data_IF_973108456872
#
_entry.id   IF_973108456872
#
_cell.length_a   1.000
_cell.length_b   1.000
_cell.length_c   1.000
_cell.angle_alpha   90.00
_cell.angle_beta   90.00
_cell.angle_gamma   90.00
#
_symmetry.space_group_name_H-M   'P 1'
#
loop_
_entity.id
_entity.type
_entity.pdbx_description
1 polymer ?
#
# COMPACT_ATOMS: atom_id res chain seq x y z
N UNK A 1 -5.32 19.76 10.24
CA UNK A 1 -5.03 18.72 11.38
C UNK A 1 -4.38 19.35 12.40
N UNK A 2 -4.69 18.67 13.73
CA UNK A 2 -4.81 19.42 15.10
C UNK A 2 -3.44 19.08 15.68
N UNK A 3 -2.00 18.49 14.90
CA UNK A 3 -0.78 18.41 14.73
C UNK A 3 0.09 19.60 15.54
N UNK A 4 0.31 19.63 16.65
CA UNK A 4 0.99 20.45 17.15
C UNK A 4 2.72 21.15 16.34
N UNK A 5 3.15 19.86 16.26
CA UNK A 5 4.72 19.75 15.06
C UNK A 5 4.78 20.10 13.34
N UNK A 6 6.21 20.85 13.52
CA UNK A 6 5.60 20.85 12.01
C UNK A 6 6.70 20.11 11.20
N UNK A 7 6.66 18.97 10.40
CA UNK A 7 8.10 18.46 9.74
C UNK A 7 8.58 19.62 8.40
N UNK A 8 9.66 19.19 8.62
CA UNK A 8 10.82 20.38 7.75
C UNK A 8 9.94 20.43 6.49
N UNK A 9 10.39 21.09 5.71
CA UNK A 9 10.00 21.00 4.63
C UNK A 9 11.25 19.72 3.48
N UNK A 10 12.51 20.26 3.71
CA UNK A 10 13.20 18.91 2.91
C UNK A 10 13.04 17.95 3.58
N UNK A 11 12.09 17.26 4.31
CA UNK A 11 11.89 16.32 4.89
C UNK A 11 10.48 15.70 4.54
N UNK A 12 10.13 16.56 4.16
CA UNK A 12 8.58 15.94 3.40
C UNK A 12 8.76 15.13 1.84
N UNK A 13 8.10 14.42 1.15
CA UNK A 13 8.06 13.28 0.28
C UNK A 13 6.71 13.27 -0.34
N UNK A 14 6.86 12.69 -1.59
CA UNK A 14 5.70 13.12 -2.31
C UNK A 14 5.02 11.41 -2.50
N UNK A 15 3.98 11.31 -2.03
CA UNK A 15 3.65 9.80 -2.37
C UNK A 15 2.08 9.74 -3.42
N UNK A 16 2.21 9.10 -4.07
CA UNK A 16 0.99 8.48 -4.77
C UNK A 16 0.67 7.05 -3.79
N UNK A 17 -0.41 6.56 -3.65
CA UNK A 17 -1.58 5.22 -2.91
C UNK A 17 -1.51 4.54 -4.10
N UNK A 18 -1.34 3.27 -3.87
CA UNK A 18 -2.21 2.90 -5.25
C UNK A 18 -2.73 1.36 -4.40
N UNK A 19 -3.49 1.28 -3.74
CA UNK A 19 -4.33 0.47 -3.42
C UNK A 19 -5.69 -0.02 -4.22
N UNK A 20 -6.11 -1.64 -3.62
CA UNK A 20 -7.17 -2.60 -3.73
C UNK A 20 -8.31 -2.58 -2.93
N UNK A 21 -8.95 -1.18 -2.11
CA UNK A 21 -9.21 -0.69 -1.37
C UNK A 21 -10.71 -1.55 -0.54
N UNK A 22 -10.94 -2.35 -1.50
CA UNK A 22 -12.15 -3.12 -1.65
C UNK A 22 -12.20 -4.74 -1.37
N UNK A 23 -10.64 -4.91 -1.54
CA UNK A 23 -10.38 -6.43 -1.26
C UNK A 23 -10.54 -7.33 0.12
N UNK A 24 -9.97 -5.92 1.18
CA UNK A 24 -9.79 -6.42 2.49
C UNK A 24 -10.09 -5.33 3.22
N UNK A 25 -9.72 -5.34 4.71
CA UNK A 25 -10.26 -4.28 5.26
C UNK A 25 -8.90 -3.90 5.87
N UNK A 26 -8.27 -3.58 5.41
CA UNK A 26 -6.75 -2.98 6.01
C UNK A 26 -6.25 -1.77 5.20
N UNK A 27 -6.29 -1.91 3.96
CA UNK A 27 -5.90 -0.60 3.27
C UNK A 27 -6.59 0.21 3.62
N UNK A 28 -7.73 0.77 4.11
CA UNK A 28 -8.74 1.93 4.56
C UNK A 28 -7.46 2.46 5.67
N UNK A 29 -6.48 1.58 6.14
CA UNK A 29 -5.93 2.08 7.76
C UNK A 29 -4.40 2.87 6.75
N UNK A 30 -3.71 2.13 6.20
CA UNK A 30 -3.20 2.58 5.77
C UNK A 30 -3.24 3.82 4.83
N UNK A 31 -4.13 3.95 4.28
CA UNK A 31 -4.62 5.30 3.40
C UNK A 31 -4.87 6.69 3.97
N UNK A 32 -5.36 6.14 5.27
CA UNK A 32 -5.79 7.17 6.32
C UNK A 32 -4.98 7.12 7.29
N UNK A 33 -3.34 6.60 7.60
CA UNK A 33 -2.79 6.75 8.18
C UNK A 33 -1.66 7.87 7.40
N UNK A 34 -1.31 7.81 6.43
CA UNK A 34 -0.68 8.55 5.02
C UNK A 34 -1.32 9.72 4.98
N UNK A 35 -2.80 10.08 4.63
CA UNK A 35 -3.78 11.43 4.74
C UNK A 35 -3.38 11.94 5.84
N UNK A 36 -3.27 11.45 7.31
CA UNK A 36 -2.68 12.07 8.13
C UNK A 36 -1.78 12.24 8.52
N UNK A 37 -0.46 11.82 7.73
CA UNK A 37 0.96 12.09 8.28
C UNK A 37 1.53 13.42 7.41
N UNK A 38 2.11 14.50 8.06
CA UNK A 38 2.31 15.75 7.55
C UNK A 38 3.81 15.85 6.67
N UNK A 39 4.19 14.18 7.25
CA UNK A 39 5.63 13.77 5.88
C UNK A 39 5.49 13.87 4.92
N UNK A 40 3.89 13.08 4.22
CA UNK A 40 3.52 12.70 3.02
C UNK A 40 2.80 13.59 2.21
N UNK A 41 3.51 14.13 1.40
CA UNK A 41 2.53 14.82 0.16
C UNK A 41 1.72 13.87 -0.62
N UNK A 42 0.62 13.53 -0.20
CA UNK A 42 0.17 12.57 -0.89
C UNK A 42 -0.89 13.40 -2.13
N UNK A 43 -0.48 12.96 -3.51
CA UNK A 43 -0.80 13.78 -4.49
C UNK A 43 -1.93 13.01 -5.13
N UNK A 44 -1.69 11.92 -5.38
CA UNK A 44 -3.59 10.86 -5.48
C UNK A 44 -3.62 9.62 -4.40
N UNK A 45 -4.94 9.00 -4.71
CA UNK A 45 -4.73 7.63 -4.20
C UNK A 45 -5.75 6.90 -5.15
N UNK A 46 -5.03 6.05 -5.93
CA UNK A 46 -5.12 5.37 -7.00
C UNK A 46 -5.94 4.22 -7.04
N UNK A 47 -6.82 3.52 -7.44
CA UNK A 47 -7.94 2.45 -7.44
C UNK A 47 -6.63 1.38 -7.96
N UNK A 48 -6.68 -0.03 -7.31
CA UNK A 48 -6.30 -0.95 -8.35
C UNK A 48 -7.35 -2.19 -8.16
N UNK A 49 -7.20 -2.73 -8.66
CA UNK A 49 -7.96 -4.24 -9.14
C UNK A 49 -7.57 -5.58 -8.09
N UNK A 50 -8.31 -6.47 -7.81
CA UNK A 50 -7.86 -7.46 -7.25
C UNK A 50 -8.56 -8.65 -8.01
N UNK A 51 -8.33 -8.76 -9.29
CA UNK A 51 -8.68 -9.71 -10.54
C UNK A 51 -9.67 -10.03 -10.23
N UNK A 52 -10.52 -9.24 -9.96
CA UNK A 52 -11.88 -9.60 -10.21
C UNK A 52 -13.00 -8.59 -11.04
N UNK A 53 -14.15 -8.80 -11.74
CA UNK A 53 -15.14 -8.15 -12.53
C UNK A 53 -15.02 -7.17 -11.68
N UNK A 54 -14.88 -5.60 -12.14
CA UNK A 54 -15.35 -4.72 -11.34
C UNK A 54 -14.75 -4.36 -9.90
N UNK A 55 -13.69 -4.93 -9.54
CA UNK A 55 -12.63 -4.87 -8.89
C UNK A 55 -12.30 -3.40 -8.59
N UNK A 56 -11.71 -3.15 -9.70
CA UNK A 56 -11.24 -1.77 -9.65
C UNK A 56 -12.35 -0.49 -8.83
N UNK A 57 -13.21 -0.39 -9.89
CA UNK A 57 -14.35 0.18 -9.49
C UNK A 57 -15.07 0.13 -8.04
N UNK A 58 -14.83 -0.96 -7.40
CA UNK A 58 -15.15 -0.83 -5.88
C UNK A 58 -14.19 -0.43 -4.65
N UNK A 59 -12.79 -0.85 -5.58
CA UNK A 59 -11.20 0.26 -4.67
C UNK A 59 -12.03 1.05 -5.05
N UNK A 60 -12.12 2.28 -5.80
CA UNK A 60 -12.25 3.59 -6.00
C UNK A 60 -13.20 3.67 -5.27
N UNK A 61 -14.72 3.57 -5.04
CA UNK A 61 -15.74 3.87 -4.25
C UNK A 61 -15.19 3.45 -3.07
N UNK A 62 -14.75 2.68 -2.82
CA UNK A 62 -14.19 2.65 -1.17
C UNK A 62 -13.26 3.54 -0.83
N UNK A 63 -12.28 4.18 -1.47
CA UNK A 63 -11.66 5.34 -1.34
C UNK A 63 -12.48 6.44 -1.11
N UNK A 64 -13.53 6.50 -1.82
CA UNK A 64 -14.30 7.91 -1.83
C UNK A 64 -15.15 7.79 -0.43
N UNK A 65 -15.42 6.64 0.03
CA UNK A 65 -16.25 6.56 0.98
C UNK A 65 -15.61 6.59 2.29
N UNK A 66 -13.67 6.49 2.53
CA UNK A 66 -13.03 7.02 3.20
C UNK A 66 -12.80 8.19 3.52
N UNK A 67 -12.46 8.82 2.13
CA UNK A 67 -11.87 10.25 2.05
C UNK A 67 -13.33 11.28 2.46
N UNK A 68 -14.55 10.78 1.91
CA UNK A 68 -15.74 11.24 2.23
C UNK A 68 -15.75 11.24 4.36
N UNK A 69 -15.69 10.02 4.66
CA UNK A 69 -15.70 10.25 6.44
C UNK A 69 -14.60 10.89 7.38
N UNK A 70 -13.40 10.82 6.40
CA UNK A 70 -12.49 12.02 6.87
C UNK A 70 -12.36 13.28 6.67
N UNK A 71 -13.35 13.58 5.56
CA UNK A 71 -13.62 15.04 5.41
C UNK A 71 -12.99 15.72 4.85
N UNK A 72 -11.69 14.75 3.92
CA UNK A 72 -10.71 15.28 3.37
C UNK A 72 -11.01 15.54 1.60
N UNK A 73 -10.61 16.52 1.32
CA UNK A 73 -10.97 16.51 -0.47
C UNK A 73 -9.44 16.03 -0.82
N UNK A 74 -9.38 14.77 -1.39
CA UNK A 74 -7.92 13.45 -1.97
C UNK A 74 -8.67 13.95 -3.65
N UNK A 75 -7.34 13.66 -4.34
CA UNK A 75 -7.68 13.50 -5.83
C UNK A 75 -7.42 11.71 -5.93
N UNK A 76 -8.95 11.69 -5.97
CA UNK A 76 -9.00 10.05 -6.09
C UNK A 76 -8.96 9.69 -7.95
N UNK A 77 -8.16 8.48 -7.80
CA UNK A 77 -8.10 8.12 -9.62
C UNK A 77 -8.59 6.55 -9.77
N UNK A 78 -9.12 6.49 -11.03
CA UNK A 78 -9.19 5.00 -11.49
C UNK A 78 -7.90 5.01 -11.73
N UNK A 79 -7.45 3.34 -11.89
CA UNK A 79 -6.29 2.67 -12.24
C UNK A 79 -6.79 1.45 -13.30
N UNK A 80 -6.04 0.75 -14.17
CA UNK A 80 -6.20 0.09 -14.76
C UNK A 80 -7.51 -1.22 -14.58
N UNK A 81 -8.21 -1.56 -15.55
CA UNK A 81 -9.37 -2.81 -14.52
C UNK A 81 -8.93 -3.64 -14.38
N UNK A 82 -7.83 -4.10 -15.14
CA UNK A 82 -7.46 -5.95 -14.91
C UNK A 82 -6.08 -6.03 -15.23
N UNK A 83 -5.46 -6.97 -15.11
CA UNK A 83 -3.51 -7.40 -14.64
C UNK A 83 -2.78 -6.69 -16.59
N UNK A 84 -1.95 -6.83 -16.70
CA UNK A 84 -1.10 -5.73 -17.09
C UNK A 84 -1.93 -6.16 -18.79
N UNK A 85 -2.10 -7.77 -19.28
CA UNK A 85 -2.20 -7.76 -20.64
C UNK A 85 -3.72 -7.64 -21.04
N UNK A 86 -4.34 -6.90 -20.06
CA UNK A 86 -5.75 -7.12 -20.76
C UNK A 86 -6.44 -5.73 -21.06
N UNK A 87 -5.54 -4.57 -21.09
CA UNK A 87 -6.31 -3.04 -21.02
C UNK A 87 -5.52 -2.43 -22.30
N UNK A 88 -5.88 -1.79 -23.44
CA UNK A 88 -5.64 -1.02 -24.84
C UNK A 88 -4.73 0.14 -24.63
N UNK A 89 -5.86 0.92 -23.37
CA UNK A 89 -5.60 2.26 -23.15
C UNK A 89 -4.80 2.60 -21.89
N UNK A 90 -4.00 3.07 -21.09
CA UNK A 90 -4.01 4.12 -19.72
C UNK A 90 -5.18 4.46 -19.02
N UNK A 91 -5.01 4.12 -18.16
CA UNK A 91 -6.01 4.62 -16.95
C UNK A 91 -5.49 5.62 -16.41
N UNK A 92 -6.63 6.66 -16.19
CA UNK A 92 -6.29 8.03 -15.22
C UNK A 92 -5.25 8.29 -14.24
N UNK A 93 -5.18 7.08 -13.59
CA UNK A 93 -3.96 6.85 -12.75
C UNK A 93 -2.73 6.25 -13.30
N UNK A 94 -2.29 5.55 -13.94
CA UNK A 94 -0.94 5.32 -14.99
C UNK A 94 -1.05 6.78 -15.67
N UNK A 95 -1.70 7.20 -16.65
CA UNK A 95 -1.08 8.60 -16.73
C UNK A 95 -0.80 9.84 -15.94
N UNK A 96 -1.56 9.81 -14.49
CA UNK A 96 -0.80 10.57 -13.08
C UNK A 96 0.44 10.47 -12.62
N UNK A 97 0.51 8.94 -12.38
CA UNK A 97 2.12 8.47 -12.16
C UNK A 97 2.78 8.84 -13.53
N UNK A 98 2.86 8.89 -14.28
CA UNK A 98 4.00 9.39 -15.25
C UNK A 98 3.99 11.08 -15.26
N UNK A 99 2.62 11.60 -15.10
CA UNK A 99 3.02 12.91 -15.24
C UNK A 99 3.60 13.56 -13.72
N UNK A 100 3.21 13.15 -12.68
CA UNK A 100 3.76 13.57 -11.59
C UNK A 100 5.28 13.03 -11.05
N UNK A 101 5.70 11.76 -11.48
CA UNK A 101 7.29 11.29 -11.90
C UNK A 101 7.68 12.70 -12.85
N UNK A 102 7.53 13.14 -14.02
CA UNK A 102 7.96 14.29 -14.62
C UNK A 102 8.18 15.23 -14.40
N UNK A 103 7.48 15.69 -12.91
CA UNK A 103 7.02 17.16 -12.65
C UNK A 103 8.18 17.51 -12.01
N UNK A 104 8.45 19.09 -12.29
CA UNK A 104 10.07 19.68 -12.02
C UNK A 104 9.59 19.93 -10.40
N UNK A 105 9.50 19.21 -9.07
CA UNK A 105 9.66 19.17 -7.86
C UNK A 105 10.74 18.42 -7.22
N UNK A 106 11.27 19.00 -6.31
CA UNK A 106 12.43 18.75 -5.49
C UNK A 106 11.96 17.65 -4.38
N UNK A 107 11.06 17.22 -3.73
CA UNK A 107 10.60 16.38 -2.67
C UNK A 107 10.31 15.03 -3.90
N UNK A 108 10.96 13.78 -3.42
CA UNK A 108 11.01 12.44 -3.90
C UNK A 108 9.78 12.13 -3.96
N UNK A 109 9.40 11.45 -5.10
CA UNK A 109 7.79 10.49 -5.59
C UNK A 109 7.92 8.91 -4.95
N UNK A 110 7.22 8.90 -4.05
CA UNK A 110 7.28 7.30 -3.68
C UNK A 110 5.99 7.20 -3.84
N UNK A 111 5.84 5.89 -4.49
CA UNK A 111 4.46 4.92 -5.36
C UNK A 111 4.50 3.67 -4.04
N UNK A 112 3.30 3.60 -3.42
CA UNK A 112 2.74 2.97 -2.35
C UNK A 112 2.35 2.00 -3.11
N UNK A 113 2.50 0.46 -3.93
CA UNK A 113 1.81 0.10 -3.85
C UNK A 113 1.27 -0.60 -2.66
N UNK A 114 0.09 -1.21 -2.24
CA UNK A 114 -1.15 -1.98 -1.54
C UNK A 114 -1.45 -3.08 -1.82
N UNK A 115 -2.00 -3.29 -3.24
CA UNK A 115 -2.49 -4.17 -3.66
C UNK A 115 -1.29 -4.83 -4.81
N UNK A 116 -1.94 -5.43 -6.44
CA UNK A 116 -1.42 -5.78 -7.32
C UNK A 116 -0.51 -4.45 -7.95
N UNK A 117 0.54 -4.86 -8.82
CA UNK A 117 1.04 -3.54 -9.41
C UNK A 117 1.48 -3.31 -10.84
N UNK A 118 -0.33 -3.46 -10.93
CA UNK A 118 -0.59 -3.37 -12.56
C UNK A 118 -0.20 -1.54 -13.26
N UNK A 119 -0.72 -1.19 -11.92
CA UNK A 119 -0.89 0.15 -12.68
C UNK A 119 0.61 1.08 -12.45
N UNK A 120 1.22 0.44 -11.72
CA UNK A 120 2.93 0.82 -11.61
C UNK A 120 3.71 0.14 -12.84
N UNK A 121 3.50 -1.35 -13.27
CA UNK A 121 4.23 -1.80 -14.07
C UNK A 121 3.97 -1.21 -15.35
N UNK A 122 2.78 -0.53 -15.33
CA UNK A 122 1.85 0.19 -17.39
C UNK A 122 2.65 1.11 -17.38
N UNK A 123 2.73 2.04 -15.81
CA UNK A 123 3.60 3.34 -16.05
C UNK A 123 4.52 3.04 -16.27
N UNK A 124 5.00 1.65 -16.35
CA UNK A 124 6.42 1.67 -16.56
C UNK A 124 7.39 1.24 -17.80
N UNK A 125 6.06 0.68 -18.65
CA UNK A 125 5.70 0.19 -19.80
C UNK A 125 5.86 1.49 -20.77
N UNK A 126 4.56 2.21 -20.78
CA UNK A 126 5.18 3.24 -21.45
C UNK A 126 5.68 4.74 -21.19
N UNK A 127 6.28 4.49 -20.36
CA UNK A 127 7.14 5.77 -19.94
C UNK A 127 8.49 5.14 -19.00
N UNK A 128 8.93 4.41 -19.73
CA UNK A 128 10.61 4.22 -19.14
C UNK A 128 11.69 4.94 -18.43
N UNK A 129 11.30 6.09 -19.07
CA UNK A 129 12.48 7.40 -17.96
C UNK A 129 12.22 7.46 -16.61
N UNK A 130 11.03 7.08 -16.07
CA UNK A 130 10.52 7.65 -15.16
C UNK A 130 11.05 6.62 -13.86
N UNK A 131 11.62 5.36 -14.05
CA UNK A 131 12.30 4.60 -12.99
C UNK A 131 13.13 5.01 -12.37
N UNK A 132 14.23 5.87 -12.76
CA UNK A 132 15.23 6.51 -12.14
C UNK A 132 14.66 7.98 -11.20
N UNK A 133 13.26 8.23 -11.45
CA UNK A 133 12.61 9.69 -10.88
C UNK A 133 11.64 8.62 -9.60
N UNK A 134 11.28 7.66 -8.90
CA UNK A 134 10.57 7.45 -8.13
C UNK A 134 10.78 6.00 -7.48
N UNK A 135 10.40 5.87 -6.23
CA UNK A 135 10.73 4.80 -5.56
C UNK A 135 9.55 3.82 -5.37
N UNK A 136 9.41 2.71 -5.27
CA UNK A 136 8.05 1.89 -5.14
C UNK A 136 8.04 1.10 -4.14
N UNK A 137 7.54 0.73 -3.32
CA UNK A 137 7.20 0.59 -1.62
C UNK A 137 5.81 -0.41 -2.11
N UNK A 138 6.00 -1.63 -2.39
CA UNK A 138 5.09 -2.81 -2.34
C UNK A 138 5.09 -3.98 -1.00
N UNK A 139 4.06 -3.61 -0.66
CA UNK A 139 2.93 -5.18 0.39
C UNK A 139 2.77 -6.42 -0.42
N UNK A 140 4.04 -7.39 -0.49
CA UNK A 140 3.79 -8.03 -1.45
C UNK A 140 4.46 -9.42 -1.57
N UNK A 141 4.90 -10.31 -1.95
CA UNK A 141 5.94 -11.51 -2.02
C UNK A 141 5.45 -12.60 -0.78
N UNK A 142 6.69 -12.94 -1.21
CA UNK A 142 6.82 -14.71 -0.41
C UNK A 142 8.22 -14.40 0.53
N UNK A 143 8.26 -14.41 1.99
CA UNK A 143 9.20 -14.75 2.66
C UNK A 143 10.59 -15.20 1.45
N UNK A 144 11.65 -14.70 1.69
CA UNK A 144 13.10 -15.25 0.84
C UNK A 144 13.78 -16.22 1.70
N UNK A 145 13.29 -16.73 2.55
CA UNK A 145 14.14 -18.17 3.64
C UNK A 145 12.85 -19.49 3.93
N UNK A 146 11.65 -19.16 3.28
CA UNK A 146 11.16 -20.17 3.48
C UNK A 146 10.01 -20.43 2.10
N UNK A 147 11.32 -20.74 1.59
CA UNK A 147 10.82 -20.74 0.17
C UNK A 147 9.91 -22.25 -0.21
N UNK A 148 10.19 -22.89 0.62
CA UNK A 148 9.67 -24.22 0.67
C UNK A 148 7.96 -24.30 0.77
N UNK A 149 7.29 -23.06 1.69
CA UNK A 149 6.27 -23.43 2.01
C UNK A 149 5.22 -23.07 1.03
N UNK A 150 3.89 -23.99 0.82
CA UNK A 150 3.57 -23.83 -0.22
C UNK A 150 2.28 -22.82 0.45
N UNK A 151 2.48 -21.41 -0.42
CA UNK A 151 1.66 -20.17 -0.41
C UNK A 151 1.72 -19.59 -1.27
N UNK A 152 0.36 -18.95 -2.16
CA UNK A 152 0.22 -18.12 -3.34
C UNK A 152 0.13 -16.78 -2.16
N UNK A 153 1.17 -15.43 -2.49
CA UNK A 153 0.68 -14.44 -2.25
C UNK A 153 -0.37 -13.51 -3.17
N UNK A 154 -1.35 -12.77 -2.46
CA UNK A 154 -2.22 -12.71 -2.92
C UNK A 154 -1.95 -11.14 -4.02
N UNK A 155 -1.04 -10.37 -3.30
CA UNK A 155 -1.01 -9.13 -4.18
C UNK A 155 -0.11 -9.15 -5.44
N UNK A 156 0.76 -9.97 -5.03
CA UNK A 156 1.61 -10.77 -6.21
C UNK A 156 1.46 -11.45 -7.44
N UNK A 157 -0.01 -12.92 -6.51
CA UNK A 157 -0.63 -13.38 -7.38
C UNK A 157 -1.94 -12.46 -8.41
N UNK A 158 -1.79 -12.00 -7.75
CA UNK A 158 -3.02 -11.11 -8.72
C UNK A 158 -2.44 -10.24 -10.21
N UNK A 159 -0.67 -9.85 -9.69
CA UNK A 159 -0.65 -10.03 -11.51
C UNK A 159 0.69 -10.31 -11.39
N UNK A 160 1.38 -11.48 -11.47
CA UNK A 160 2.61 -12.09 -11.56
C UNK A 160 3.47 -11.60 -12.86
N UNK A 161 2.87 -11.08 -13.86
CA UNK A 161 3.21 -10.44 -14.83
C UNK A 161 3.80 -8.73 -14.93
N UNK A 162 3.13 -8.28 -14.15
CA UNK A 162 3.27 -6.73 -13.48
C UNK A 162 4.29 -6.76 -12.58
N UNK A 163 4.23 -7.63 -11.64
CA UNK A 163 5.30 -8.11 -10.58
C UNK A 163 6.83 -8.11 -11.47
N UNK A 164 6.86 -9.21 -12.15
CA UNK A 164 8.53 -9.36 -12.70
C UNK A 164 8.41 -8.20 -13.89
N UNK A 165 7.54 -7.22 -14.99
CA UNK A 165 7.86 -5.91 -15.18
C UNK A 165 8.53 -5.12 -14.26
N UNK A 166 7.99 -4.85 -13.07
CA UNK A 166 8.85 -4.28 -12.39
C UNK A 166 9.99 -4.11 -11.87
N UNK A 167 10.28 -6.05 -11.25
CA UNK A 167 11.70 -6.33 -10.83
C UNK A 167 12.57 -6.21 -11.99
N UNK A 168 12.19 -6.49 -13.22
CA UNK A 168 13.14 -6.43 -14.48
C UNK A 168 13.34 -5.08 -14.82
N UNK A 169 12.65 -3.69 -14.28
CA UNK A 169 13.13 -2.82 -14.46
C UNK A 169 13.95 -1.69 -13.86
N UNK A 170 14.65 -1.01 -13.90
CA UNK A 170 16.25 -0.28 -12.88
C UNK A 170 15.11 0.88 -11.72
N UNK A 171 13.80 0.69 -11.45
CA UNK A 171 13.15 1.23 -10.69
C UNK A 171 13.50 1.60 -9.22
N UNK A 172 13.78 2.48 -8.05
CA UNK A 172 13.97 1.82 -6.47
C UNK A 172 12.83 0.88 -6.18
N UNK A 173 13.15 -0.14 -5.73
CA UNK A 173 12.13 -1.31 -5.28
C UNK A 173 12.20 -1.57 -3.47
N UNK A 174 11.49 -1.29 -2.83
CA UNK A 174 11.31 -1.40 -1.46
C UNK A 174 9.93 -2.44 -1.24
N UNK A 175 10.38 -3.95 -1.53
CA UNK A 175 9.51 -4.81 -0.64
C UNK A 175 9.15 -5.57 0.77
N UNK A 176 8.08 -5.03 0.94
CA UNK A 176 7.86 -5.25 2.60
C UNK A 176 7.00 -6.71 1.77
N UNK A 177 7.61 -7.98 2.31
CA UNK A 177 7.19 -9.46 2.22
C UNK A 177 6.30 -9.77 3.54
N UNK A 178 4.78 -10.78 3.37
CA UNK A 178 4.54 -11.46 4.01
C UNK A 178 5.13 -12.11 5.58
N UNK A 179 6.17 -12.27 5.45
CA UNK A 179 6.62 -12.34 7.01
C UNK A 179 6.77 -10.88 7.57
N UNK A 180 7.27 -10.12 6.94
CA UNK A 180 7.00 -8.90 7.67
C UNK A 180 6.00 -8.32 7.63
N UNK A 181 5.33 -7.64 6.92
CA UNK A 181 3.70 -7.67 6.94
C UNK A 181 2.81 -7.76 8.02
N UNK A 182 2.62 -8.93 7.85
CA UNK A 182 1.69 -9.86 8.31
C UNK A 182 1.83 -9.75 10.07
N UNK A 183 2.52 -9.08 10.23
CA UNK A 183 3.20 -8.94 11.97
C UNK A 183 2.66 -7.87 12.57
N UNK A 184 2.07 -7.09 11.55
CA UNK A 184 1.04 -5.64 11.88
C UNK A 184 -0.15 -6.34 12.48
N UNK A 185 -0.12 -6.91 13.78
CA UNK A 185 -1.60 -7.65 14.67
C UNK A 185 -2.40 -6.60 15.42
N UNK A 186 -2.93 -6.69 15.16
CA UNK A 186 -4.04 -5.73 16.02
C UNK A 186 -5.70 -6.42 16.38
N UNK A 187 -5.96 -6.38 17.75
CA UNK A 187 -7.21 -7.15 18.33
C UNK A 187 -8.56 -6.18 17.59
N UNK A 188 -9.96 -6.41 17.40
CA UNK A 188 -10.56 -5.87 17.38
C UNK A 188 -11.53 -5.22 18.18
N UNK A 189 -10.75 -5.51 19.69
CA UNK A 189 -11.29 -4.65 20.88
C UNK A 189 -10.66 -3.68 20.90
N UNK A 190 -8.89 -3.87 20.49
CA UNK A 190 -8.39 -2.85 20.52
C UNK A 190 -8.49 -1.57 19.31
N UNK A 191 -9.15 -2.08 18.47
CA UNK A 191 -9.61 -1.11 16.87
C UNK A 191 -11.04 -0.72 17.78
N UNK A 192 -11.81 -1.59 18.53
CA UNK A 192 -13.06 -0.60 19.32
C UNK A 192 -12.77 0.75 20.17
N UNK A 193 -11.50 -0.10 21.25
CA UNK A 193 -11.25 1.20 22.25
C UNK A 193 -10.73 2.66 21.57
N UNK A 194 -9.75 2.34 20.78
CA UNK A 194 -8.46 3.02 20.04
C UNK A 194 -9.11 3.90 19.12
N UNK A 195 -9.93 3.41 17.98
CA UNK A 195 -10.29 3.71 16.57
C UNK A 195 -11.88 4.12 16.95
N UNK A 196 -13.37 3.26 17.19
CA UNK A 196 -14.56 3.75 16.91
C UNK A 196 -14.89 4.83 17.12
N UNK A 197 -14.10 5.44 18.31
CA UNK A 197 -14.48 6.59 19.27
C UNK A 197 -13.61 7.83 18.33
N UNK A 198 -12.89 7.55 17.38
CA UNK A 198 -12.32 9.18 16.70
C UNK A 198 -13.54 9.45 15.76
N UNK A 199 -14.36 9.74 16.08
CA UNK A 199 -15.43 10.76 14.72
C UNK A 199 -15.83 9.92 13.97
N UNK A 200 -16.34 10.67 12.74
CA UNK A 200 -16.88 9.69 11.91
C UNK A 200 -15.45 9.00 11.21
N UNK A 201 -14.39 9.06 10.77
CA UNK A 201 -13.22 8.72 10.01
C UNK A 201 -12.81 6.78 10.90
N UNK A 202 -12.23 7.67 12.24
CA UNK A 202 -12.26 6.23 13.16
C UNK A 202 -13.88 4.72 13.09
N UNK A 203 -15.05 5.54 13.71
CA UNK A 203 -16.36 4.74 13.72
C UNK A 203 -16.25 3.93 12.14
N UNK A 204 -16.18 4.82 10.84
CA UNK A 204 -15.95 4.12 9.48
C UNK A 204 -14.67 3.16 9.28
N UNK A 205 -13.43 3.06 9.67
CA UNK A 205 -12.94 2.02 9.61
C UNK A 205 -12.93 1.22 10.27
N UNK A 206 -12.99 1.34 11.89
CA UNK A 206 -13.89 0.68 12.72
C UNK A 206 -15.31 -0.53 11.88
N UNK A 207 -16.19 0.06 11.56
CA UNK A 207 -17.15 -0.71 11.01
C UNK A 207 -16.94 -1.15 9.94
N UNK A 208 -16.37 -0.89 9.08
CA UNK A 208 -15.98 -1.57 7.97
C UNK A 208 -15.34 -2.48 7.80
N UNK A 209 -13.89 -3.33 8.88
CA UNK A 209 -13.30 -3.79 9.83
C UNK A 209 -13.94 -4.73 10.24
N UNK A 210 -15.34 -4.38 11.19
CA UNK A 210 -16.10 -5.79 11.73
C UNK A 210 -17.22 -6.21 10.61
N UNK A 211 -17.67 -5.44 9.80
CA UNK A 211 -18.50 -6.19 8.84
C UNK A 211 -17.48 -6.53 7.56
N UNK A 212 -16.35 -6.72 7.02
CA UNK A 212 -15.64 -7.41 6.25
C UNK A 212 -15.28 -9.08 7.38
N UNK A 213 -15.27 -9.20 8.28
CA UNK A 213 -14.64 -9.75 9.51
C UNK A 213 -15.74 -10.84 9.34
N UNK A 214 -16.74 -10.39 9.26
CA UNK A 214 -18.46 -11.10 9.27
C UNK A 214 -18.83 -11.79 7.86
N UNK A 215 -18.12 -11.59 7.23
CA UNK A 215 -18.50 -12.33 5.72
C UNK A 215 -17.88 -13.48 5.62
N UNK A 216 -18.09 -13.84 4.47
CA UNK A 216 -18.03 -15.41 4.03
C UNK A 216 -16.66 -15.33 3.30
N UNK A 217 -15.82 -13.85 2.96
CA UNK A 217 -14.56 -13.57 2.06
C UNK A 217 -13.51 -13.51 3.07
N UNK A 218 -14.02 -13.89 4.93
CA UNK A 218 -13.20 -13.61 5.92
C UNK A 218 -12.84 -14.76 6.50
N UNK A 219 -13.08 -15.82 5.97
CA UNK A 219 -13.27 -17.46 6.64
C UNK A 219 -11.77 -17.71 6.89
N UNK A 220 -10.64 -17.02 6.86
CA UNK A 220 -9.72 -17.29 7.05
C UNK A 220 -9.42 -16.79 8.03
N UNK A 221 -10.09 -15.64 8.62
CA UNK A 221 -9.39 -14.29 9.54
C UNK A 221 -9.64 -15.38 11.21
N UNK A 222 -8.95 -14.88 12.24
CA UNK A 222 -8.92 -15.45 13.72
C UNK A 222 -10.60 -15.19 14.30
N UNK A 223 -11.04 -14.05 13.76
CA UNK A 223 -12.24 -13.35 13.74
C UNK A 223 -12.40 -12.42 15.27
N UNK A 224 -11.58 -12.19 16.10
CA UNK A 224 -10.95 -11.51 17.12
C UNK A 224 -9.62 -10.75 16.71
N UNK A 225 -9.06 -10.81 15.50
CA UNK A 225 -8.03 -10.01 15.24
C UNK A 225 -7.53 -10.05 13.59
N UNK A 226 -7.13 -8.93 13.43
CA UNK A 226 -6.81 -8.78 11.92
C UNK A 226 -5.18 -8.55 11.80
N UNK A 227 -4.27 -8.60 10.31
CA UNK A 227 -3.02 -7.73 10.01
C UNK A 227 -3.08 -6.27 9.38
N UNK A 228 -3.00 -5.62 10.16
CA UNK A 228 -3.03 -4.42 9.14
C UNK A 228 -1.95 -4.26 8.00
N UNK A 229 -1.83 -5.51 7.10
CA UNK A 229 -0.62 -5.40 6.62
C UNK A 229 -0.13 -4.43 5.43
N UNK A 230 -1.13 -3.39 5.11
CA UNK A 230 -0.96 -2.04 4.20
C UNK A 230 -0.12 -1.15 4.95
N UNK A 231 -0.23 -1.38 6.31
CA UNK A 231 0.75 -0.26 7.01
C UNK A 231 2.02 -0.18 7.12
N UNK A 232 2.47 -0.97 7.18
CA UNK A 232 3.91 -1.02 7.08
C UNK A 232 4.27 -0.07 5.30
N UNK A 233 4.01 -0.02 4.52
CA UNK A 233 4.28 0.73 3.60
C UNK A 233 4.34 2.06 3.74
N UNK A 234 3.58 2.56 4.62
CA UNK A 234 3.47 3.98 4.99
C UNK A 234 4.26 4.31 5.75
N UNK A 235 4.49 3.30 7.00
CA UNK A 235 5.24 3.55 8.30
C UNK A 235 6.73 3.56 7.67
N UNK A 236 7.58 2.43 7.25
CA UNK A 236 8.74 2.63 6.12
C UNK A 236 8.80 4.02 5.08
N UNK A 237 7.70 4.62 4.72
CA UNK A 237 7.99 5.59 3.83
C UNK A 237 7.80 6.78 4.93
N UNK A 238 7.03 6.88 5.69
CA UNK A 238 8.07 8.01 7.09
C UNK A 238 9.29 7.80 7.90
N UNK A 239 9.46 6.62 7.86
CA UNK A 239 10.64 5.93 8.75
C UNK A 239 11.45 5.20 8.14
N UNK A 240 12.58 4.80 6.99
CA UNK A 240 12.90 3.54 6.87
C UNK A 240 13.49 2.93 7.40
N UNK A 241 14.24 3.32 9.03
CA UNK A 241 14.44 2.86 10.24
C UNK A 241 13.29 2.06 11.02
N UNK A 242 12.36 1.97 10.86
CA UNK A 242 11.19 1.49 11.56
C UNK A 242 11.24 -0.44 11.41
N UNK A 243 12.34 -0.58 10.63
CA UNK A 243 12.45 -1.94 10.27
C UNK A 243 13.80 -2.42 10.00
N UNK A 244 14.34 -3.43 10.29
CA UNK A 244 15.32 -4.02 9.65
C UNK A 244 15.07 -4.58 7.91
N UNK A 245 16.24 -4.37 7.10
CA UNK A 245 16.00 -4.54 5.87
C UNK A 245 17.51 -5.33 5.13
N UNK A 246 16.92 -6.10 4.31
CA UNK A 246 18.69 -6.39 3.24
C UNK A 246 18.29 -5.70 1.79
N UNK A 247 19.61 -5.67 1.14
CA UNK A 247 19.77 -5.62 -0.11
C UNK A 247 19.84 -7.37 -0.49
N UNK A 248 18.75 -7.35 -1.55
CA UNK A 248 18.97 -8.86 -1.98
C UNK A 248 18.84 -8.66 -3.76
N UNK A 249 19.64 -9.70 -4.32
CA UNK A 249 19.28 -9.67 -5.70
C UNK A 249 17.80 -10.11 -6.26
N UNK A 250 17.01 -9.34 -7.33
CA UNK A 250 15.57 -9.49 -7.61
C UNK A 250 15.66 -11.08 -8.06
N UNK A 251 14.56 -11.72 -8.05
CA UNK A 251 13.91 -13.00 -8.57
C UNK A 251 12.87 -12.52 -9.40
N UNK A 252 12.97 -13.69 -9.94
CA UNK A 252 11.74 -13.70 -11.00
C UNK A 252 10.75 -14.43 -9.62
N UNK A 253 9.42 -14.04 -10.36
CA UNK A 253 8.06 -14.34 -9.78
C UNK A 253 7.23 -15.69 -10.58
N UNK A 254 7.35 -16.54 -9.99
CA UNK A 254 6.66 -17.99 -10.78
C UNK A 254 4.89 -17.57 -10.78
N UNK A 255 4.10 -18.01 -11.39
CA UNK A 255 2.69 -17.94 -11.61
C UNK A 255 2.11 -18.62 -10.32
N UNK A 256 3.26 -19.68 -8.99
CA UNK A 256 2.29 -19.78 -7.44
C UNK A 256 3.08 -18.91 -6.95
N UNK A 257 3.65 -17.62 -7.39
CA UNK A 257 4.39 -16.74 -6.53
C UNK A 257 5.58 -17.02 -5.94
N UNK A 258 6.02 -18.56 -6.04
CA UNK A 258 7.37 -18.89 -5.89
C UNK A 258 8.22 -17.85 -6.40
N UNK A 259 9.55 -18.24 -5.66
CA UNK A 259 10.76 -17.28 -6.54
C UNK A 259 11.78 -18.57 -7.32
N UNK A 260 12.15 -17.79 -8.42
CA UNK A 260 13.37 -18.40 -9.14
C UNK A 260 14.31 -17.77 -9.50
N UNK A 261 15.84 -18.49 -9.33
CA UNK A 261 17.01 -17.07 -9.24
C UNK A 261 17.11 -16.18 -10.80
N UNK A 262 17.11 -14.94 -10.52
CA UNK A 262 17.05 -14.05 -11.83
C UNK A 262 18.89 -13.87 -11.98
N UNK A 263 19.65 -14.45 -12.65
CA UNK A 263 21.01 -14.26 -13.12
C UNK A 263 21.30 -13.19 -13.54
N UNK A 264 20.08 -11.83 -13.94
CA UNK A 264 19.79 -10.71 -14.59
C UNK A 264 19.44 -10.00 -13.36
N UNK A 265 18.83 -10.48 -12.40
CA UNK A 265 18.64 -9.53 -11.31
C UNK A 265 19.47 -8.06 -10.80
N UNK A 266 18.53 -7.24 -10.57
CA UNK A 266 19.62 -6.16 -9.52
C UNK A 266 19.16 -6.46 -7.85
N UNK A 267 19.82 -5.62 -7.08
CA UNK A 267 19.54 -5.12 -5.83
C UNK A 267 18.02 -4.60 -5.56
N UNK A 268 17.63 -5.48 -5.08
CA UNK A 268 16.04 -4.87 -4.36
C UNK A 268 16.32 -4.64 -2.55
N UNK A 269 15.82 -3.58 -2.25
CA UNK A 269 15.47 -3.78 -0.77
C UNK A 269 14.38 -3.97 0.05
N UNK A 270 14.86 -5.32 0.62
CA UNK A 270 13.74 -6.32 1.59
C UNK A 270 13.30 -6.60 2.93
N UNK A 271 12.65 -5.72 3.44
CA UNK A 271 12.22 -5.56 4.88
C UNK A 271 11.94 -7.22 5.44
N UNK A 272 12.92 -7.42 6.21
CA UNK A 272 12.69 -8.52 7.22
C UNK A 272 12.02 -8.50 8.55
N UNK A 273 11.66 -6.97 9.43
CA UNK A 273 10.81 -7.03 10.01
C UNK A 273 10.36 -5.66 9.89
N UNK A 274 9.24 -5.30 11.05
CA UNK A 274 8.82 -3.87 11.22
C UNK A 274 8.57 -3.95 12.57
N UNK A 275 8.63 -2.67 13.14
CA UNK A 275 8.03 -2.20 14.30
C UNK A 275 7.16 -2.28 14.39
N UNK A 276 5.90 -3.05 14.79
CA UNK A 276 4.77 -2.90 14.85
C UNK A 276 3.88 -1.67 15.75
N UNK A 277 4.60 -1.57 17.14
CA UNK A 277 4.74 -0.33 17.91
C UNK A 277 4.83 0.72 17.69
N UNK A 278 5.68 1.12 16.65
CA UNK A 278 5.68 2.49 15.80
C UNK A 278 4.71 2.70 15.36
N UNK A 279 4.34 1.61 14.02
CA UNK A 279 3.06 1.26 12.95
C UNK A 279 2.05 1.78 14.07
N UNK A 280 1.53 0.65 14.63
CA UNK A 280 0.53 1.51 15.27
C UNK A 280 -0.03 2.36 16.59
N UNK A 281 0.66 2.59 17.16
CA UNK A 281 1.24 3.88 18.40
C UNK A 281 0.96 5.15 17.77
N UNK A 282 1.84 5.29 16.13
CA UNK A 282 1.50 6.49 15.26
C UNK A 282 0.69 6.36 14.83
N UNK A 283 0.07 5.35 13.89
CA UNK A 283 -1.51 5.76 13.17
C UNK A 283 -2.84 6.38 14.52
N UNK A 284 -2.56 4.90 15.40
CA UNK A 284 -3.72 5.49 17.15
C UNK A 284 -3.63 6.99 16.84
N UNK A 285 -2.38 7.33 17.53
CA UNK A 285 -2.39 9.13 18.15
C UNK A 285 -2.69 9.88 17.25
N UNK A 286 -2.58 9.73 15.38
CA UNK A 286 -2.47 10.63 14.28
C UNK A 286 -4.21 10.65 14.77
N UNK A 287 -4.83 9.32 14.59
CA UNK A 287 -6.11 9.16 14.16
C UNK A 287 -6.95 9.91 15.45
N UNK A 288 -6.40 9.66 16.59
CA UNK A 288 -7.03 10.47 17.80
C UNK A 288 -6.50 12.36 17.86
N UNK A 289 -5.88 12.25 17.99
CA UNK A 289 -5.39 14.08 17.36
C UNK A 289 -6.26 15.01 16.43
N UNK A 290 -6.31 14.02 15.47
CA UNK A 290 -7.24 14.57 14.21
C UNK A 290 -8.51 14.32 14.25
N UNK A 291 -9.30 13.55 14.65
CA UNK A 291 -10.79 13.17 14.80
C UNK A 291 -11.09 13.16 16.16
N UNK A 292 -10.82 12.71 17.36
CA UNK A 292 -11.32 12.44 18.69
C UNK A 292 -12.40 14.09 19.06
N UNK A 293 -13.58 14.05 19.11
CA UNK A 293 -14.64 15.01 19.29
C UNK A 293 -13.61 15.59 20.83
N UNK A 294 -13.16 16.57 21.55
CA UNK A 294 -13.15 16.67 23.16
C UNK A 294 -14.62 17.06 23.74
#
# INVERSE_FOLDING_TARGET
>A
MKLTYCVPENKKIRVIIDSDTACEADDPFAIAHALMSPKLIVRAVIAEHFAAPGSMQKSYEAIKRLTAAMELDVNVLSGEEWPLKQTKRISEGVKFIIEEARSQNSHPLYILCLGALSNIARALEEAPDIEQRITVVSIGGRSYEDSMRDFREFNFGNDVEAVNKVLESQVSFWQIPVSAYATIQVGLAELQNKVSCCGQAGKYLYEQMVTFNRSEYASWASGESWSLGDSPAVAVTINPGCGEYKDIQSKRVNPDTSYTDNGKGRLIRVYETIDSRYVLEDFFSKLELNYKLV
#
